data_IF_033128437284
#
_entry.id   IF_033128437284
#
_cell.length_a   1.000
_cell.length_b   1.000
_cell.length_c   1.000
_cell.angle_alpha   90.00
_cell.angle_beta   90.00
_cell.angle_gamma   90.00
#
_symmetry.space_group_name_H-M   'P 1'
#
loop_
_entity.id
_entity.type
_entity.pdbx_description
1 polymer ?
#
# COMPACT_ATOMS: atom_id res chain seq x y z
N UNK A 1 -9.54 -2.42 25.84
CA UNK A 1 -9.82 -3.00 24.50
C UNK A 1 -8.27 -2.73 24.41
N UNK A 2 -7.41 -1.67 24.31
CA UNK A 2 -5.72 -1.33 23.92
C UNK A 2 -5.19 -1.43 25.18
N UNK A 3 -3.97 -2.46 25.79
CA UNK A 3 -3.21 -2.05 26.92
C UNK A 3 -2.53 -1.46 26.42
N UNK A 4 -1.98 0.32 26.59
CA UNK A 4 -0.66 0.90 25.87
C UNK A 4 -0.89 2.09 26.84
N UNK A 5 -0.21 2.59 28.05
CA UNK A 5 -0.02 4.18 28.57
C UNK A 5 0.05 4.75 27.34
N UNK A 6 0.66 4.74 26.58
CA UNK A 6 0.79 5.94 25.45
C UNK A 6 -0.42 6.83 24.75
N UNK A 7 -1.58 5.75 25.20
CA UNK A 7 -2.95 6.76 24.10
C UNK A 7 -3.90 7.33 25.10
N UNK A 8 -4.25 8.18 25.16
CA UNK A 8 -5.40 8.86 25.96
C UNK A 8 -6.62 8.19 25.46
N UNK A 9 -6.93 8.10 24.45
CA UNK A 9 -8.28 8.10 23.78
C UNK A 9 -7.92 7.24 22.08
N UNK A 10 -9.31 6.51 21.84
CA UNK A 10 -9.46 6.32 20.57
C UNK A 10 -10.53 6.47 20.15
N UNK A 11 -10.59 6.62 18.79
CA UNK A 11 -12.00 6.17 18.19
C UNK A 11 -12.15 4.56 17.39
N UNK A 12 -13.13 4.13 17.91
CA UNK A 12 -13.21 2.98 17.34
C UNK A 12 -14.57 2.74 16.42
N UNK A 13 -14.47 2.19 15.04
CA UNK A 13 -15.32 2.02 14.16
C UNK A 13 -15.30 0.42 13.93
N UNK A 14 -16.35 -0.24 14.49
CA UNK A 14 -17.10 -1.57 14.31
C UNK A 14 -17.60 -2.14 13.05
N UNK A 15 -17.46 -1.08 11.81
CA UNK A 15 -18.22 -1.48 10.36
C UNK A 15 -16.60 -1.61 9.56
N UNK A 16 -15.36 -1.12 10.14
CA UNK A 16 -13.73 -1.47 10.00
C UNK A 16 -13.50 -2.66 10.00
N UNK A 17 -12.19 -3.68 9.26
CA UNK A 17 -11.35 -4.65 10.03
C UNK A 17 -10.66 -4.98 9.42
N UNK A 18 -9.78 -5.94 9.62
CA UNK A 18 -8.46 -6.52 8.99
C UNK A 18 -8.46 -7.86 8.79
N UNK A 19 -8.02 -8.25 7.42
CA UNK A 19 -7.62 -9.51 6.73
C UNK A 19 -6.44 -9.59 6.47
N UNK A 20 -6.06 -11.31 6.20
CA UNK A 20 -4.72 -11.58 5.94
C UNK A 20 -4.13 -10.70 4.78
N UNK A 21 -3.50 -10.46 3.98
CA UNK A 21 -3.60 -9.64 3.05
C UNK A 21 -2.88 -10.46 1.68
N UNK A 22 -1.77 -11.13 2.03
CA UNK A 22 -1.28 -12.83 1.41
C UNK A 22 -2.30 -13.41 0.95
N UNK A 23 -3.24 -14.11 2.14
CA UNK A 23 -4.47 -15.49 1.58
C UNK A 23 -5.46 -14.65 1.05
N UNK A 24 -5.85 -12.96 1.03
CA UNK A 24 -6.67 -12.54 0.38
C UNK A 24 -6.05 -12.51 -1.39
N UNK A 25 -4.77 -11.95 -1.83
CA UNK A 25 -4.25 -11.74 -3.18
C UNK A 25 -4.39 -13.71 -3.58
N UNK A 26 -3.63 -14.33 -2.53
CA UNK A 26 -3.98 -15.73 -3.67
C UNK A 26 -5.15 -16.47 -3.81
N UNK A 27 -6.09 -15.62 -2.93
CA UNK A 27 -7.36 -16.03 -3.07
C UNK A 27 -8.45 -15.84 -4.42
N UNK A 28 -7.87 -14.23 -4.59
CA UNK A 28 -8.45 -13.97 -5.84
C UNK A 28 -7.46 -14.32 -7.20
N UNK A 29 -6.82 -14.20 -6.76
CA UNK A 29 -5.67 -15.07 -7.93
C UNK A 29 -6.35 -16.49 -8.06
N UNK A 30 -6.92 -17.64 -7.45
CA UNK A 30 -7.28 -19.09 -7.51
C UNK A 30 -9.02 -18.43 -8.08
N UNK A 31 -9.55 -17.32 -7.91
CA UNK A 31 -10.85 -17.40 -8.20
C UNK A 31 -10.64 -17.18 -9.82
N UNK A 32 -9.69 -16.27 -10.16
CA UNK A 32 -9.52 -15.53 -11.49
C UNK A 32 -8.87 -16.95 -12.48
N UNK A 33 -8.09 -17.80 -12.29
CA UNK A 33 -7.91 -19.47 -12.67
C UNK A 33 -8.88 -19.86 -13.15
N UNK A 34 -9.72 -19.77 -11.86
CA UNK A 34 -10.88 -21.14 -12.10
C UNK A 34 -12.38 -20.13 -13.05
N UNK A 35 -12.07 -18.50 -13.03
CA UNK A 35 -12.58 -18.06 -14.06
C UNK A 35 -11.91 -17.63 -15.52
N UNK A 36 -10.96 -18.79 -15.74
CA UNK A 36 -10.66 -18.59 -17.28
C UNK A 36 -8.91 -18.01 -17.56
N UNK A 37 -8.93 -16.98 -16.08
CA UNK A 37 -8.09 -15.57 -16.93
C UNK A 37 -6.62 -16.67 -16.54
N UNK A 38 -5.53 -16.34 -17.86
CA UNK A 38 -4.13 -16.66 -17.29
C UNK A 38 -3.20 -16.14 -16.53
N UNK A 39 -2.21 -16.35 -15.74
CA UNK A 39 -1.52 -15.87 -15.21
C UNK A 39 -0.19 -15.98 -15.60
N UNK A 40 0.70 -15.19 -15.65
CA UNK A 40 2.51 -15.18 -16.09
C UNK A 40 2.94 -14.50 -15.30
N UNK A 41 3.60 -15.25 -14.17
CA UNK A 41 4.58 -14.83 -13.23
C UNK A 41 5.69 -14.61 -14.45
N UNK A 42 7.26 -13.94 -13.25
CA UNK A 42 8.15 -13.73 -14.01
C UNK A 42 8.76 -13.04 -15.36
N UNK A 43 7.08 -12.28 -15.56
CA UNK A 43 6.68 -11.42 -17.07
C UNK A 43 6.67 -10.60 -17.06
N UNK A 44 7.49 -9.80 -16.69
CA UNK A 44 7.13 -8.31 -16.07
C UNK A 44 7.30 -7.57 -17.61
N UNK A 45 6.09 -6.40 -17.56
CA UNK A 45 6.22 -5.85 -18.61
C UNK A 45 7.06 -4.73 -18.54
N UNK A 46 8.06 -4.93 -20.12
CA UNK A 46 8.99 -3.93 -19.91
C UNK A 46 8.38 -2.97 -21.15
N UNK A 47 7.55 -2.61 -21.59
CA UNK A 47 6.72 -1.48 -22.77
C UNK A 47 5.32 -1.67 -23.24
N UNK A 48 4.77 -0.84 -23.03
CA UNK A 48 3.41 -0.78 -23.22
C UNK A 48 3.42 0.27 -25.15
N UNK A 49 2.27 -0.24 -25.79
CA UNK A 49 2.42 0.14 -27.10
C UNK A 49 0.65 0.59 -26.94
N UNK A 50 0.10 1.58 -27.08
CA UNK A 50 -1.23 2.27 -27.22
C UNK A 50 -1.75 1.75 -28.89
N UNK A 51 -2.70 1.58 -28.96
CA UNK A 51 -3.19 1.59 -30.46
C UNK A 51 -4.68 1.20 -30.20
N UNK A 52 -4.99 0.83 -31.87
CA UNK A 52 -6.44 0.09 -31.78
C UNK A 52 -6.58 -1.26 -30.82
N UNK A 53 -5.41 -2.05 -30.95
CA UNK A 53 -5.01 -2.97 -30.07
C UNK A 53 -3.97 -2.56 -29.28
N UNK A 54 -4.04 -2.49 -27.88
CA UNK A 54 -2.93 -2.90 -26.93
C UNK A 54 -2.18 -3.76 -26.98
N UNK A 55 -0.65 -3.09 -26.76
CA UNK A 55 0.09 -4.46 -26.69
C UNK A 55 1.48 -4.46 -26.04
N UNK A 56 1.18 -5.04 -25.05
CA UNK A 56 2.16 -5.36 -23.73
C UNK A 56 3.42 -6.13 -23.74
N UNK A 57 4.64 -5.69 -23.93
CA UNK A 57 5.92 -6.11 -24.14
C UNK A 57 6.41 -6.85 -22.92
N UNK A 58 7.14 -8.29 -23.08
CA UNK A 58 7.82 -8.35 -21.82
C UNK A 58 9.13 -8.79 -22.52
N UNK A 59 10.28 -9.11 -21.79
CA UNK A 59 11.66 -9.65 -22.06
C UNK A 59 11.17 -10.92 -22.93
N UNK A 60 10.26 -11.88 -23.16
CA UNK A 60 10.42 -13.07 -23.49
C UNK A 60 8.97 -12.93 -24.65
N UNK A 61 8.31 -12.23 -24.47
CA UNK A 61 7.31 -11.67 -25.55
C UNK A 61 6.34 -10.80 -25.64
N UNK A 62 5.34 -10.99 -26.24
CA UNK A 62 4.29 -9.74 -25.93
C UNK A 62 2.32 -10.31 -26.16
N UNK A 63 1.73 -9.63 -25.97
CA UNK A 63 0.51 -10.02 -25.35
C UNK A 63 -0.54 -8.51 -25.93
N UNK A 64 -0.83 -9.34 -27.37
CA UNK A 64 -2.06 -7.95 -28.13
C UNK A 64 -3.74 -8.17 -27.51
N UNK A 65 -4.11 -7.30 -26.87
CA UNK A 65 -5.71 -7.52 -26.18
C UNK A 65 -6.36 -5.81 -27.09
N UNK A 66 -7.62 -6.22 -26.93
CA UNK A 66 -8.58 -5.23 -27.17
C UNK A 66 -8.63 -4.26 -26.39
N UNK A 67 -8.41 -4.69 -24.75
CA UNK A 67 -8.22 -3.65 -23.85
C UNK A 67 -6.80 -3.86 -23.04
N UNK A 68 -6.47 -3.06 -22.06
CA UNK A 68 -5.13 -3.32 -20.98
C UNK A 68 -5.45 -2.83 -20.03
N UNK A 69 -4.94 -3.34 -19.05
CA UNK A 69 -5.22 -1.78 -17.23
C UNK A 69 -3.99 -2.29 -16.98
N UNK A 70 -3.50 -0.67 -16.77
CA UNK A 70 -2.29 -0.87 -16.04
C UNK A 70 -2.66 -0.40 -14.09
N UNK A 71 -2.10 -1.72 -13.22
CA UNK A 71 -2.55 -2.21 -11.93
C UNK A 71 -1.24 -2.29 -11.37
N UNK A 72 0.23 -1.83 -11.55
CA UNK A 72 1.66 -2.07 -11.37
C UNK A 72 2.09 -0.70 -10.46
N UNK A 73 1.15 -0.12 -10.06
CA UNK A 73 1.16 0.94 -8.82
C UNK A 73 2.34 1.20 -8.60
N UNK A 74 2.74 1.07 -7.42
CA UNK A 74 4.54 1.80 -7.15
C UNK A 74 5.99 1.17 -8.18
N UNK A 75 5.33 0.21 -8.88
CA UNK A 75 6.06 -0.70 -9.46
C UNK A 75 5.98 -0.41 -11.26
N UNK A 76 5.94 0.79 -11.50
CA UNK A 76 5.74 0.78 -12.74
C UNK A 76 6.91 0.55 -14.00
N UNK A 77 8.09 1.26 -13.22
CA UNK A 77 9.55 0.83 -13.82
C UNK A 77 9.58 1.90 -15.29
N UNK A 78 9.00 3.01 -15.22
CA UNK A 78 9.32 3.42 -16.67
C UNK A 78 7.83 3.09 -17.76
N UNK A 79 7.04 2.06 -17.69
CA UNK A 79 6.12 2.02 -18.51
C UNK A 79 5.35 2.90 -19.12
N UNK A 80 4.63 3.22 -17.93
CA UNK A 80 4.05 4.75 -17.94
C UNK A 80 4.00 6.46 -17.19
N UNK A 81 5.26 6.88 -17.86
CA UNK A 81 5.86 7.82 -16.88
C UNK A 81 4.64 8.53 -16.93
N UNK A 82 3.47 9.10 -17.30
CA UNK A 82 2.32 10.00 -17.33
C UNK A 82 1.46 9.45 -15.54
N UNK A 83 1.85 8.47 -15.28
CA UNK A 83 1.50 7.63 -14.01
C UNK A 83 1.80 8.28 -12.88
N UNK A 84 3.43 7.22 -13.45
CA UNK A 84 4.45 7.92 -12.14
C UNK A 84 4.74 8.91 -11.64
N UNK A 85 4.14 9.75 -12.86
CA UNK A 85 5.11 11.54 -11.69
C UNK A 85 4.13 11.50 -10.67
N UNK A 86 2.59 10.89 -10.56
CA UNK A 86 1.44 11.20 -9.86
C UNK A 86 1.56 10.34 -8.03
N UNK A 87 2.10 9.58 -8.94
CA UNK A 87 2.36 8.87 -7.05
C UNK A 87 3.87 9.04 -6.53
N UNK A 88 3.99 8.65 -5.05
CA UNK A 88 5.43 8.62 -4.69
C UNK A 88 5.31 7.73 -3.74
N UNK A 89 5.85 6.80 -4.38
CA UNK A 89 6.39 5.43 -3.60
C UNK A 89 7.14 5.53 -2.38
N UNK A 90 6.49 5.45 -1.14
CA UNK A 90 6.90 5.15 -0.05
C UNK A 90 6.94 4.23 0.37
N UNK A 91 8.25 3.38 1.02
CA UNK A 91 8.70 2.55 1.96
C UNK A 91 8.05 2.48 3.24
N UNK A 92 7.46 1.32 3.63
CA UNK A 92 6.92 1.20 5.04
C UNK A 92 7.28 -0.40 5.68
N UNK A 93 7.34 -0.62 6.49
CA UNK A 93 7.87 -1.79 7.35
C UNK A 93 6.51 -2.49 8.44
N UNK A 94 7.01 -3.75 8.29
CA UNK A 94 5.87 -4.32 9.43
C UNK A 94 6.86 -5.45 10.04
N UNK A 95 7.16 -5.52 11.42
CA UNK A 95 7.90 -6.92 12.17
C UNK A 95 6.85 -7.73 12.87
N UNK A 96 7.01 -9.01 13.31
CA UNK A 96 6.37 -10.19 13.58
C UNK A 96 7.19 -10.14 15.21
N UNK A 97 6.18 -10.55 16.26
CA UNK A 97 7.20 -10.71 17.16
C UNK A 97 6.65 -12.68 17.15
N UNK A 98 7.32 -13.23 18.13
CA UNK A 98 7.26 -14.80 18.25
C UNK A 98 5.93 -14.53 18.34
N UNK A 99 5.17 -16.04 18.31
CA UNK A 99 3.65 -16.30 18.83
C UNK A 99 3.88 -15.88 20.25
N UNK A 100 3.09 -14.94 20.69
CA UNK A 100 2.82 -14.83 22.30
C UNK A 100 1.87 -15.54 22.87
N UNK A 101 0.87 -16.72 22.59
CA UNK A 101 0.09 -17.34 22.76
C UNK A 101 -1.21 -16.34 23.28
N UNK A 102 -2.33 -16.99 23.41
CA UNK A 102 -3.30 -15.97 23.18
C UNK A 102 -3.54 -15.24 24.29
N UNK A 103 -3.69 -15.70 25.50
CA UNK A 103 -3.85 -14.80 26.60
C UNK A 103 -3.00 -13.30 26.64
N UNK A 104 -1.79 -13.83 26.29
CA UNK A 104 -0.83 -12.22 26.05
C UNK A 104 -1.17 -11.19 25.10
N UNK A 105 -1.76 -12.50 23.87
CA UNK A 105 -1.97 -11.17 22.61
C UNK A 105 -3.03 -10.37 22.84
N UNK A 106 -4.52 -11.45 23.86
CA UNK A 106 -5.50 -11.14 24.22
C UNK A 106 -5.44 -9.36 25.07
N UNK A 107 -4.25 -10.09 26.26
CA UNK A 107 -4.17 -8.57 26.65
C UNK A 107 -3.65 -7.39 26.73
N UNK A 108 -3.46 -6.95 25.18
CA UNK A 108 -2.55 -5.97 24.61
C UNK A 108 -4.06 -5.65 23.57
N UNK A 109 -4.35 -6.36 22.84
CA UNK A 109 -5.55 -6.08 22.46
C UNK A 109 -6.87 -7.23 22.82
N UNK A 110 -7.38 -6.87 23.70
CA UNK A 110 -8.52 -7.74 23.97
C UNK A 110 -9.21 -8.12 22.68
N UNK A 111 -10.14 -7.19 21.70
CA UNK A 111 -10.77 -7.30 20.79
C UNK A 111 -10.75 -7.87 19.06
N UNK A 112 -9.53 -7.99 19.14
CA UNK A 112 -8.69 -8.32 17.78
C UNK A 112 -8.81 -7.50 16.83
N UNK A 113 -8.63 -5.85 17.78
CA UNK A 113 -9.02 -4.56 16.38
C UNK A 113 -7.43 -4.48 16.08
N UNK A 114 -7.18 -3.90 14.44
CA UNK A 114 -6.75 -3.37 14.13
C UNK A 114 -6.46 -1.64 14.50
N UNK A 115 -5.30 -1.73 15.35
CA UNK A 115 -4.71 -0.20 15.61
C UNK A 115 -3.97 0.58 14.57
N UNK A 116 -4.69 2.16 14.40
CA UNK A 116 -3.47 3.17 13.69
C UNK A 116 -3.63 4.23 14.52
N UNK A 117 -2.51 4.92 14.97
CA UNK A 117 -2.07 6.22 15.84
C UNK A 117 -2.40 6.84 14.34
N UNK A 118 -2.64 8.26 15.30
CA UNK A 118 -2.92 9.68 14.32
C UNK A 118 -1.24 10.49 14.29
N UNK A 119 -0.04 9.38 14.45
CA UNK A 119 1.00 10.60 13.95
C UNK A 119 1.18 10.11 12.46
N UNK A 120 2.02 11.54 12.46
CA UNK A 120 2.35 11.96 11.07
C UNK A 120 2.94 10.32 9.88
N UNK A 121 3.91 9.80 10.82
CA UNK A 121 4.69 8.31 10.24
C UNK A 121 4.05 7.78 11.27
N UNK A 122 2.67 6.93 10.86
CA UNK A 122 1.73 6.39 11.97
C UNK A 122 2.63 5.12 12.46
N UNK A 123 2.07 4.61 13.47
CA UNK A 123 2.15 3.08 14.46
C UNK A 123 0.93 2.67 13.80
N UNK A 124 0.70 1.35 13.19
CA UNK A 124 -0.35 -0.03 13.07
C UNK A 124 0.06 -1.05 13.68
N UNK A 125 -0.68 -1.81 14.00
CA UNK A 125 -0.58 -2.70 14.71
C UNK A 125 -2.09 -3.95 14.93
N UNK A 126 -1.39 -4.69 14.87
CA UNK A 126 -3.13 -5.67 14.91
C UNK A 126 -1.91 -7.12 15.64
N UNK A 127 -3.01 -8.18 15.77
CA UNK A 127 -2.77 -9.41 16.17
C UNK A 127 -2.88 -10.44 14.68
N UNK A 128 -2.27 -11.63 14.42
CA UNK A 128 -2.06 -12.14 13.82
C UNK A 128 -2.96 -13.60 14.03
N UNK A 129 -3.36 -14.48 13.29
CA UNK A 129 -4.39 -15.85 13.80
C UNK A 129 -3.65 -16.92 14.72
N UNK A 130 -2.28 -16.28 14.41
CA UNK A 130 -1.38 -17.32 15.80
C UNK A 130 -1.07 -16.59 16.73
N UNK A 131 -1.44 -15.72 16.65
CA UNK A 131 -1.21 -14.68 17.78
C UNK A 131 0.28 -14.35 18.07
N UNK A 132 0.47 -13.67 17.16
CA UNK A 132 1.86 -12.65 16.99
C UNK A 132 1.10 -11.48 17.13
N UNK A 133 2.21 -10.26 17.22
CA UNK A 133 1.50 -8.90 17.10
C UNK A 133 2.85 -8.88 16.11
N UNK A 134 1.54 -8.32 15.21
CA UNK A 134 2.06 -7.62 13.73
C UNK A 134 2.68 -5.84 13.83
N UNK A 135 3.48 -5.25 13.91
CA UNK A 135 4.03 -4.50 14.41
C UNK A 135 4.43 -3.51 12.95
N UNK A 136 3.52 -2.27 12.78
CA UNK A 136 4.04 -1.87 11.61
C UNK A 136 4.50 -0.49 11.48
N UNK A 137 5.32 0.68 10.95
CA UNK A 137 5.35 2.07 11.02
C UNK A 137 6.59 2.09 10.23
N UNK A 138 7.54 3.34 10.51
CA UNK A 138 8.19 3.82 10.06
C UNK A 138 8.28 4.24 8.56
N UNK A 139 8.11 5.09 7.93
CA UNK A 139 7.78 5.67 6.40
C UNK A 139 9.68 6.07 5.91
N UNK A 140 9.72 5.19 4.87
CA UNK A 140 11.14 5.73 4.17
C UNK A 140 10.56 6.29 3.17
N UNK A 141 11.17 7.57 2.92
CA UNK A 141 11.27 8.08 1.00
C UNK A 141 12.59 8.15 0.39
N UNK A 142 13.30 7.16 0.66
CA UNK A 142 14.31 5.93 0.04
C UNK A 142 14.02 4.82 -0.56
N UNK A 143 14.77 4.66 -1.28
CA UNK A 143 14.42 3.12 -2.17
C UNK A 143 15.08 2.23 -1.15
N UNK A 144 16.20 2.69 0.12
CA UNK A 144 16.80 1.78 1.08
C UNK A 144 16.33 1.84 2.32
N UNK A 145 16.19 0.27 3.11
CA UNK A 145 15.64 1.00 4.35
C UNK A 145 16.34 1.40 5.56
N UNK A 146 15.50 2.15 6.64
CA UNK A 146 16.72 2.91 7.39
C UNK A 146 17.79 2.13 7.82
N UNK A 147 19.00 2.57 8.13
CA UNK A 147 19.92 1.64 9.24
C UNK A 147 19.40 0.97 10.50
N UNK A 148 19.54 -0.11 11.23
CA UNK A 148 18.93 -0.13 12.20
C UNK A 148 17.48 -0.49 12.36
N UNK A 149 16.58 -0.38 11.22
CA UNK A 149 15.37 -0.65 10.64
C UNK A 149 14.98 -1.37 12.54
N UNK A 150 15.35 -2.77 12.29
CA UNK A 150 14.85 -4.07 13.41
C UNK A 150 14.99 -3.15 14.53
N UNK A 151 16.04 -2.56 15.30
CA UNK A 151 15.92 -1.83 16.45
C UNK A 151 14.91 -0.83 16.85
N UNK A 152 14.83 0.30 15.81
CA UNK A 152 14.60 0.88 15.97
C UNK A 152 12.95 0.61 15.47
N UNK A 153 12.34 -0.12 14.68
CA UNK A 153 10.82 -0.78 15.03
C UNK A 153 10.58 -1.47 16.62
N UNK A 154 11.90 -2.50 17.43
CA UNK A 154 11.50 -3.06 18.58
C UNK A 154 11.20 -1.76 19.45
N UNK A 155 11.88 -0.95 19.22
CA UNK A 155 12.50 0.17 20.51
C UNK A 155 11.06 0.83 20.37
N UNK A 156 10.27 1.33 19.16
CA UNK A 156 8.87 1.97 19.21
C UNK A 156 8.11 0.76 19.77
N UNK A 157 7.97 -0.38 19.23
CA UNK A 157 6.58 -1.44 19.65
C UNK A 157 7.12 -1.18 21.02
N UNK A 158 8.30 -1.51 21.88
CA UNK A 158 8.65 -1.25 23.13
C UNK A 158 7.78 -0.50 23.94
N UNK A 159 7.68 1.19 23.35
CA UNK A 159 7.15 2.08 23.69
C UNK A 159 5.73 1.99 23.77
N UNK A 160 5.26 1.76 23.06
CA UNK A 160 3.40 1.66 22.16
C UNK A 160 3.11 0.32 23.41
N UNK A 161 3.84 -0.70 23.58
CA UNK A 161 3.29 -1.95 24.85
C UNK A 161 4.53 -2.16 25.72
N UNK A 162 4.79 -1.67 26.43
CA UNK A 162 5.82 -1.70 27.58
C UNK A 162 6.18 -3.03 27.94
N UNK A 163 4.97 -3.52 28.19
CA UNK A 163 4.72 -5.41 28.39
C UNK A 163 5.52 -6.15 27.36
N UNK A 164 6.09 -5.80 26.59
CA UNK A 164 6.91 -6.40 25.09
C UNK A 164 8.25 -6.34 25.35
N UNK A 165 8.70 -5.26 26.63
CA UNK A 165 10.15 -5.76 26.99
C UNK A 165 11.16 -6.81 27.09
N UNK A 166 11.89 -7.21 25.58
CA UNK A 166 12.75 -8.42 25.26
C UNK A 166 11.73 -9.51 24.84
N UNK A 167 11.17 -8.75 23.89
CA UNK A 167 10.61 -9.39 23.08
C UNK A 167 11.31 -8.84 21.36
N UNK A 168 11.32 -9.99 21.24
CA UNK A 168 11.61 -8.96 19.75
C UNK A 168 10.88 -9.34 18.17
N UNK A 169 11.34 -8.57 17.48
CA UNK A 169 11.29 -8.63 16.28
C UNK A 169 11.60 -9.60 15.36
N UNK A 170 11.05 -11.34 15.15
CA UNK A 170 11.45 -12.50 14.83
C UNK A 170 11.57 -12.25 13.35
N UNK A 171 10.66 -11.40 12.70
CA UNK A 171 10.76 -11.34 11.02
C UNK A 171 10.17 -10.15 10.54
N UNK A 172 11.05 -9.12 9.99
CA UNK A 172 10.78 -8.06 9.52
C UNK A 172 10.59 -7.78 7.47
N UNK A 173 9.51 -7.11 7.66
CA UNK A 173 9.89 -7.38 5.60
C UNK A 173 9.09 -5.64 5.35
N UNK A 174 9.15 -4.81 4.31
CA UNK A 174 9.17 -3.77 3.49
C UNK A 174 8.34 -3.63 2.71
N UNK A 175 7.63 -2.96 2.05
CA UNK A 175 6.99 -2.87 0.85
C UNK A 175 6.58 -0.93 0.36
N UNK A 176 6.21 -0.91 -0.68
CA UNK A 176 5.74 0.23 -1.37
C UNK A 176 4.37 0.82 -0.69
N UNK A 177 3.85 1.66 -0.61
CA UNK A 177 2.79 2.28 -0.47
C UNK A 177 2.85 3.55 -1.78
N UNK A 178 1.92 3.62 -2.58
CA UNK A 178 1.89 4.42 -3.47
C UNK A 178 1.13 5.56 -3.09
N UNK A 179 1.89 7.48 -3.00
CA UNK A 179 1.12 8.12 -2.52
C UNK A 179 0.16 9.29 -3.85
N UNK A 180 -0.55 9.41 -3.53
CA UNK A 180 -0.58 10.58 -4.70
C UNK A 180 -0.96 12.06 -3.89
N UNK A 181 -0.86 13.28 -4.37
CA UNK A 181 -0.77 14.51 -3.82
C UNK A 181 -1.86 14.72 -2.82
N UNK A 182 -2.86 14.19 -3.57
CA UNK A 182 -4.19 14.86 -2.75
C UNK A 182 -5.31 13.58 -1.91
N UNK A 183 -4.23 12.76 -1.48
CA UNK A 183 -4.31 10.86 -1.07
C UNK A 183 -5.54 10.72 -1.57
N UNK A 184 -6.15 11.28 -2.88
CA UNK A 184 -7.35 10.36 -3.66
C UNK A 184 -6.50 9.32 -4.36
N UNK A 185 -7.70 8.40 -4.68
CA UNK A 185 -7.26 7.28 -5.82
C UNK A 185 -7.60 7.24 -7.28
N UNK A 186 -6.53 7.55 -7.90
CA UNK A 186 -6.53 7.83 -9.00
C UNK A 186 -6.44 6.52 -10.10
N UNK A 187 -8.04 7.11 -10.55
CA UNK A 187 -8.05 5.89 -11.33
C UNK A 187 -8.53 6.35 -12.91
N UNK A 188 -8.51 5.70 -13.81
CA UNK A 188 -8.82 6.57 -15.67
C UNK A 188 -8.53 5.28 -16.72
N UNK A 189 -8.36 5.95 -17.49
CA UNK A 189 -7.88 5.91 -19.00
C UNK A 189 -6.81 6.63 -19.65
N UNK A 190 -5.99 5.86 -20.07
CA UNK A 190 -4.65 6.67 -20.60
C UNK A 190 -5.19 6.80 -22.04
N UNK A 191 -6.23 6.22 -22.59
CA UNK A 191 -6.64 6.13 -23.83
C UNK A 191 -7.68 5.24 -23.74
N UNK A 192 -8.75 5.21 -24.97
CA UNK A 192 -10.54 4.87 -24.67
C UNK A 192 -10.46 3.34 -24.25
N UNK A 193 -9.21 2.45 -24.35
CA UNK A 193 -8.92 1.04 -24.17
C UNK A 193 -8.10 0.69 -23.74
N UNK A 194 -6.86 1.56 -22.98
CA UNK A 194 -6.08 1.27 -22.06
C UNK A 194 -6.27 2.08 -20.72
N UNK A 195 -6.66 1.23 -19.07
CA UNK A 195 -6.78 1.65 -18.46
C UNK A 195 -6.08 1.51 -17.61
N UNK A 196 -6.49 2.41 -15.63
CA UNK A 196 -5.29 2.15 -15.24
C UNK A 196 -5.74 2.27 -13.57
N UNK A 197 -5.33 1.73 -12.41
CA UNK A 197 -5.91 1.99 -11.29
C UNK A 197 -3.95 2.26 -10.65
N UNK A 198 -4.14 3.65 -9.59
CA UNK A 198 -3.15 3.75 -8.45
C UNK A 198 -3.33 4.16 -7.80
N UNK A 199 -2.33 5.24 -6.69
CA UNK A 199 -2.61 6.38 -5.84
C UNK A 199 -3.37 5.81 -4.50
N UNK A 200 -3.45 4.45 -4.23
CA UNK A 200 -4.55 4.55 -3.23
C UNK A 200 -3.99 4.82 -1.65
N UNK A 201 -2.77 5.43 -1.63
CA UNK A 201 -2.56 6.27 -0.45
C UNK A 201 -2.66 5.38 1.18
N UNK A 202 -2.36 4.22 1.14
CA UNK A 202 -2.53 3.59 2.18
C UNK A 202 -3.64 2.29 2.53
N UNK A 203 -4.46 2.82 1.77
CA UNK A 203 -6.32 2.36 1.75
C UNK A 203 -6.35 1.05 0.67
N UNK A 204 -5.43 0.80 -0.31
CA UNK A 204 -5.10 0.08 -1.19
C UNK A 204 -6.13 -1.43 -0.96
N UNK A 205 -5.83 -2.25 0.27
CA UNK A 205 -6.78 -3.26 0.76
C UNK A 205 -8.21 -3.22 0.30
N UNK A 206 -8.88 -2.29 0.83
CA UNK A 206 -10.41 -1.98 0.64
C UNK A 206 -10.70 -2.07 -0.71
N UNK A 207 -9.93 -0.09 -1.14
CA UNK A 207 -10.00 0.38 -2.35
C UNK A 207 -9.74 -0.67 -3.72
N UNK A 208 -8.66 -2.07 -3.89
CA UNK A 208 -8.19 -2.27 -4.98
C UNK A 208 -9.41 -3.42 -6.14
N UNK A 209 -10.48 -4.04 -5.01
CA UNK A 209 -11.71 -4.76 -5.56
C UNK A 209 -12.66 -3.61 -5.76
N UNK A 210 -12.78 -2.30 -5.09
CA UNK A 210 -13.86 -1.13 -5.84
C UNK A 210 -12.95 -1.38 -7.37
N UNK A 211 -11.95 -0.63 -7.32
CA UNK A 211 -11.03 -0.37 -8.66
C UNK A 211 -11.24 -1.47 -9.90
N UNK A 212 -11.02 -2.68 -9.66
CA UNK A 212 -11.24 -3.88 -10.38
C UNK A 212 -12.65 -4.20 -10.98
N UNK A 213 -13.44 -3.95 -10.13
CA UNK A 213 -15.18 -3.72 -10.70
C UNK A 213 -15.33 -2.80 -11.11
N UNK A 214 -15.23 -1.77 -11.18
CA UNK A 214 -15.53 -0.16 -12.33
C UNK A 214 -14.64 -0.38 -13.27
N UNK A 215 -13.23 -1.06 -13.69
CA UNK A 215 -12.81 -1.13 -14.57
C UNK A 215 -13.31 -1.87 -15.15
N UNK A 216 -13.77 -3.13 -14.67
CA UNK A 216 -14.37 -4.19 -15.45
C UNK A 216 -15.86 -3.79 -16.19
N UNK A 217 -16.24 -3.20 -15.37
CA UNK A 217 -17.93 -2.37 -15.94
C UNK A 217 -17.67 -1.84 -17.02
N UNK A 218 -16.33 -0.69 -16.88
CA UNK A 218 -16.11 0.40 -17.84
C UNK A 218 -15.38 -0.47 -19.38
N UNK A 219 -14.99 -1.83 -18.73
CA UNK A 219 -14.23 -2.31 -19.99
C UNK A 219 -15.72 -2.66 -20.87
N UNK A 220 -16.56 -3.28 -20.62
CA UNK A 220 -18.31 -4.19 -20.46
C UNK A 220 -18.92 -2.70 -20.92
N UNK A 221 -18.55 -1.42 -20.85
CA UNK A 221 -19.31 -0.55 -21.77
C UNK A 221 -20.33 0.65 -20.69
N UNK A 222 -19.63 0.19 -19.34
CA UNK A 222 -20.64 0.70 -18.28
C UNK A 222 -19.63 1.59 -17.68
N UNK A 223 -19.17 3.14 -17.85
CA UNK A 223 -18.17 3.50 -17.49
C UNK A 223 -18.43 5.26 -16.46
N UNK A 224 -19.60 5.16 -16.04
CA UNK A 224 -20.28 6.47 -15.69
C UNK A 224 -19.57 6.01 -13.75
N UNK A 225 -19.44 4.75 -13.31
CA UNK A 225 -18.66 5.21 -12.12
C UNK A 225 -17.10 5.42 -12.26
N UNK A 226 -16.42 5.08 -13.58
CA UNK A 226 -15.14 5.43 -14.17
C UNK A 226 -14.98 6.89 -13.85
N UNK A 227 -15.90 7.16 -14.52
CA UNK A 227 -15.90 8.67 -15.10
C UNK A 227 -16.04 9.50 -14.08
N UNK A 228 -16.18 9.29 -12.92
CA UNK A 228 -16.58 10.22 -11.77
C UNK A 228 -14.91 10.14 -10.98
N UNK A 229 -14.56 9.12 -11.14
CA UNK A 229 -13.45 8.99 -10.28
C UNK A 229 -12.01 10.12 -11.61
N UNK A 230 -11.75 9.77 -12.71
CA UNK A 230 -11.11 10.32 -14.01
C UNK A 230 -11.38 11.75 -13.76
N UNK A 231 -12.26 12.16 -13.34
CA UNK A 231 -12.80 14.15 -12.77
C UNK A 231 -11.67 14.47 -11.18
N UNK A 232 -11.06 13.45 -10.68
CA UNK A 232 -10.48 13.86 -9.17
C UNK A 232 -9.08 14.45 -10.19
N UNK A 233 -8.74 15.92 -10.14
CA UNK A 233 -7.69 16.14 -10.54
C UNK A 233 -6.23 15.59 -9.63
N UNK A 234 -5.89 14.64 -10.47
CA UNK A 234 -4.16 14.29 -10.03
C UNK A 234 -2.93 15.13 -10.38
N UNK A 235 -2.38 16.07 -9.83
CA UNK A 235 -1.52 16.91 -10.02
C UNK A 235 0.13 16.74 -10.16
N UNK A 236 1.16 16.26 -10.96
CA UNK A 236 2.30 15.36 -11.05
C UNK A 236 3.01 16.28 -9.49
N UNK A 237 3.57 15.69 -8.84
CA UNK A 237 4.93 15.42 -7.80
C UNK A 237 5.80 16.43 -8.58
N UNK A 238 6.16 17.80 -7.57
CA UNK A 238 7.20 18.71 -8.27
C UNK A 238 8.45 17.91 -8.53
N UNK A 239 9.47 18.24 -9.45
CA UNK A 239 10.79 18.42 -9.92
C UNK A 239 10.33 16.66 -10.52
N UNK A 240 9.21 16.31 -11.37
CA UNK A 240 8.75 14.86 -11.65
C UNK A 240 9.31 13.84 -11.09
N UNK A 241 10.11 12.70 -11.67
CA UNK A 241 10.63 11.24 -11.45
C UNK A 241 11.76 11.73 -10.86
N UNK A 242 12.77 12.78 -11.31
CA UNK A 242 13.95 12.61 -10.94
C UNK A 242 14.52 13.39 -9.37
N UNK A 243 13.37 13.95 -9.29
CA UNK A 243 13.46 15.30 -7.59
C UNK A 243 12.52 15.00 -6.58
N UNK A 244 11.18 14.47 -7.58
CA UNK A 244 10.32 14.29 -6.28
C UNK A 244 10.91 13.46 -4.89
N UNK A 245 11.52 12.53 -4.68
CA UNK A 245 12.36 11.81 -3.96
C UNK A 245 12.78 12.45 -2.88
N UNK A 246 14.25 13.82 -3.52
CA UNK A 246 14.73 14.65 -2.94
C UNK A 246 14.07 15.85 -2.61
N UNK A 247 13.22 16.38 -2.92
CA UNK A 247 12.01 17.13 -2.29
C UNK A 247 11.48 16.76 -1.67
N UNK A 248 10.36 15.61 -1.18
CA UNK A 248 10.26 15.02 -0.51
C UNK A 248 10.87 15.06 0.94
N UNK A 249 12.40 14.19 0.66
CA UNK A 249 12.91 13.94 1.74
C UNK A 249 13.70 15.23 2.75
N UNK A 250 13.65 16.27 1.96
CA UNK A 250 13.84 17.73 2.66
C UNK A 250 12.40 18.52 2.90
N UNK A 251 11.64 17.92 2.46
CA UNK A 251 9.95 18.44 3.16
C UNK A 251 9.78 17.99 4.43
N UNK A 252 9.99 16.46 4.50
CA UNK A 252 10.00 15.71 5.59
C UNK A 252 10.85 15.85 6.91
N UNK A 253 12.07 16.44 6.22
CA UNK A 253 13.18 16.77 7.27
C UNK A 253 12.53 17.86 8.23
N UNK A 254 11.83 18.50 7.30
CA UNK A 254 11.82 20.39 7.95
C UNK A 254 10.63 19.66 8.87
N UNK A 255 9.14 18.89 8.62
CA UNK A 255 8.15 18.82 9.05
C UNK A 255 8.93 18.09 10.47
N UNK A 256 9.74 16.93 10.89
CA UNK A 256 10.24 16.27 11.64
C UNK A 256 10.65 17.54 12.51
N UNK A 257 11.66 18.28 12.02
CA UNK A 257 12.48 19.90 13.35
C UNK A 257 11.11 20.38 13.57
N UNK A 258 10.20 20.76 13.03
CA UNK A 258 9.15 21.38 13.43
C UNK A 258 8.74 20.53 14.59
N UNK A 259 7.94 19.21 13.98
CA UNK A 259 7.48 18.52 15.54
C UNK A 259 8.49 18.07 16.57
N UNK A 260 9.74 18.27 16.49
CA UNK A 260 10.60 18.02 17.64
C UNK A 260 10.47 19.62 18.64
N UNK A 261 10.55 21.05 17.96
CA UNK A 261 10.66 22.07 18.52
C UNK A 261 9.14 22.78 19.16
N UNK A 262 8.39 21.91 18.62
CA UNK A 262 6.68 22.20 19.35
C UNK A 262 6.60 20.96 20.48
#
# INVERSE_FOLDING_TARGET
MLDSPLYQGAMFDPASGHLHPLSYALGLARAALAAGVRIYEDSAVTKQQPGTRVVMHTAHGSVTAGFGVIAGNALLHGIAPALEQRIMPVGTYVGATPPLGEARARALIANDMAVADTNWALDYYRLSADHRLLFGGRASYSSRPPAGLQRLMTQRMHTVFPQLHGVPLETLWGGYVDISRNRAPHWGRLTPNLYFAQGFSGHGVAATGLAGQVIAEAIAGQSRRLDVFERIPHRPFPGGQRLRTPLLVAAMSWYRLRDALW
#
